data_IF_556604233001
#
_entry.id   IF_556604233001
#
_cell.length_a   1.000
_cell.length_b   1.000
_cell.length_c   1.000
_cell.angle_alpha   90.00
_cell.angle_beta   90.00
_cell.angle_gamma   90.00
#
_symmetry.space_group_name_H-M   'P 1'
#
loop_
_entity.id
_entity.type
_entity.pdbx_description
1 polymer ?
#
# COMPACT_ATOMS: atom_id res chain seq x y z
N UNK A 1 -50.38 3.78 -0.42
CA UNK A 1 -49.49 3.15 1.06
C UNK A 1 -48.48 2.45 0.54
N UNK A 2 -49.34 0.95 -0.13
CA UNK A 2 -48.07 -0.09 -0.57
C UNK A 2 -46.45 0.54 -1.31
N UNK A 3 -46.98 1.16 -2.59
CA UNK A 3 -45.95 1.53 -3.78
C UNK A 3 -44.97 2.35 -2.96
N UNK A 4 -44.86 3.16 -1.48
CA UNK A 4 -44.27 3.70 -0.84
C UNK A 4 -43.17 2.92 -0.35
N UNK A 5 -43.63 2.05 0.26
CA UNK A 5 -43.31 0.61 1.39
C UNK A 5 -42.44 -0.23 0.59
N UNK A 6 -43.56 -0.32 -0.42
CA UNK A 6 -42.51 -1.87 -1.57
C UNK A 6 -43.14 -1.79 -2.65
N UNK A 7 -42.39 -0.50 -3.82
CA UNK A 7 -43.17 -0.58 -5.36
C UNK A 7 -43.20 -1.90 -6.32
N UNK A 8 -42.17 -3.20 -5.51
CA UNK A 8 -41.82 -4.19 -6.04
C UNK A 8 -42.67 -5.48 -6.11
N UNK A 9 -43.74 -5.04 -5.08
CA UNK A 9 -44.80 -6.08 -4.81
C UNK A 9 -46.12 -6.39 -5.29
N UNK A 10 -46.09 -5.01 -6.08
CA UNK A 10 -47.18 -4.54 -7.01
C UNK A 10 -46.57 -4.84 -8.26
N UNK A 11 -47.75 -5.89 -9.11
CA UNK A 11 -48.01 -6.52 -10.36
C UNK A 11 -47.16 -5.69 -11.71
N UNK A 12 -47.21 -4.28 -11.08
CA UNK A 12 -47.17 -3.36 -12.17
C UNK A 12 -46.32 -2.44 -10.98
N UNK A 13 -45.12 -2.01 -11.36
CA UNK A 13 -44.37 -0.94 -10.29
C UNK A 13 -44.63 0.58 -10.94
N UNK A 14 -44.66 1.45 -9.95
CA UNK A 14 -45.19 2.74 -9.96
C UNK A 14 -44.13 3.46 -11.25
N UNK A 15 -44.26 3.95 -12.19
CA UNK A 15 -43.13 5.11 -12.57
C UNK A 15 -43.60 6.29 -12.63
N UNK A 16 -42.61 7.61 -12.74
CA UNK A 16 -42.77 8.72 -13.01
C UNK A 16 -42.45 9.08 -13.78
N UNK A 17 -42.60 9.96 -15.09
CA UNK A 17 -42.25 10.54 -16.55
C UNK A 17 -40.71 9.28 -17.06
N UNK A 18 -40.53 9.21 -16.91
CA UNK A 18 -38.94 8.43 -17.13
C UNK A 18 -39.96 6.63 -17.42
N UNK A 19 -39.06 5.97 -18.18
CA UNK A 19 -39.08 4.39 -17.91
C UNK A 19 -38.65 3.54 -16.51
N UNK A 20 -38.01 4.39 -15.32
CA UNK A 20 -37.62 3.33 -13.85
C UNK A 20 -38.85 3.86 -13.26
N UNK A 21 -38.67 2.48 -12.63
CA UNK A 21 -39.38 2.36 -11.38
C UNK A 21 -39.30 3.17 -10.13
N UNK A 22 -40.28 4.06 -9.21
CA UNK A 22 -39.79 4.62 -8.50
C UNK A 22 -39.13 3.24 -7.32
N UNK A 23 -37.72 4.33 -6.78
CA UNK A 23 -37.71 3.66 -5.62
C UNK A 23 -38.39 3.51 -4.09
N UNK A 24 -38.76 2.78 -3.68
CA UNK A 24 -39.67 3.04 -2.19
C UNK A 24 -38.60 2.72 -0.95
N UNK A 25 -39.18 2.53 0.75
CA UNK A 25 -38.42 3.08 0.95
C UNK A 25 -38.08 1.00 1.57
N UNK A 26 -38.27 0.24 1.06
CA UNK A 26 -37.91 -1.10 1.39
C UNK A 26 -36.77 -1.37 -0.10
N UNK A 27 -36.46 -0.80 -0.88
CA UNK A 27 -35.68 -0.20 -1.87
C UNK A 27 -34.54 0.13 -1.55
N UNK A 28 -34.54 1.15 -0.53
CA UNK A 28 -33.80 1.91 -0.54
C UNK A 28 -32.65 1.28 1.03
N UNK A 29 -33.58 0.07 1.57
CA UNK A 29 -32.76 -0.65 2.63
C UNK A 29 -31.96 -1.69 2.00
N UNK A 30 -32.94 -2.51 0.91
CA UNK A 30 -31.73 -3.70 0.45
C UNK A 30 -31.42 -3.59 -0.42
N UNK A 31 -30.53 -4.76 -1.13
CA UNK A 31 -29.87 -4.53 -2.56
C UNK A 31 -28.31 -4.25 -2.48
N UNK A 32 -27.65 -4.10 -3.33
CA UNK A 32 -26.39 -3.90 -3.68
C UNK A 32 -26.27 -2.72 -3.25
N UNK A 33 -27.13 -1.63 -3.77
CA UNK A 33 -27.15 0.16 -3.64
C UNK A 33 -27.89 0.83 -2.59
N UNK A 34 -28.32 -0.49 -1.65
CA UNK A 34 -29.46 -0.11 -0.52
C UNK A 34 -28.22 0.21 0.67
N UNK A 35 -28.51 1.14 1.52
CA UNK A 35 -28.40 1.49 3.08
C UNK A 35 -27.52 1.07 3.89
N UNK A 36 -27.52 -0.72 3.95
CA UNK A 36 -26.63 -1.94 4.60
C UNK A 36 -25.35 -2.24 3.73
N UNK A 37 -25.74 -2.18 2.52
CA UNK A 37 -24.16 -2.54 1.90
C UNK A 37 -23.70 -1.42 1.56
N UNK A 38 -23.83 -0.41 0.55
CA UNK A 38 -23.40 0.33 0.31
C UNK A 38 -22.65 1.64 1.68
N UNK A 39 -23.95 1.76 2.17
CA UNK A 39 -23.35 2.96 3.34
C UNK A 39 -23.00 2.24 5.01
N UNK A 40 -23.40 1.07 5.19
CA UNK A 40 -22.75 1.17 6.13
C UNK A 40 -21.84 0.01 6.24
N UNK A 41 -21.80 -0.68 5.64
CA UNK A 41 -20.68 -1.51 5.73
C UNK A 41 -19.55 -1.13 4.82
N UNK A 42 -19.66 -0.37 3.44
CA UNK A 42 -19.33 0.49 2.52
C UNK A 42 -19.17 1.92 3.01
N UNK A 43 -18.07 2.37 3.28
CA UNK A 43 -17.65 4.10 3.82
C UNK A 43 -16.80 4.53 3.10
N UNK A 44 -16.77 5.82 2.55
CA UNK A 44 -15.66 6.72 2.39
C UNK A 44 -15.10 7.06 3.64
N UNK A 45 -13.66 7.26 3.57
CA UNK A 45 -12.64 7.22 4.42
C UNK A 45 -11.90 8.37 4.61
N UNK A 46 -11.56 9.31 4.67
CA UNK A 46 -10.53 10.18 4.90
C UNK A 46 -8.93 10.16 5.38
N UNK A 47 -8.02 10.28 5.29
CA UNK A 47 -6.41 10.53 5.35
C UNK A 47 -6.42 9.17 4.52
N UNK A 48 -7.15 9.06 2.99
CA UNK A 48 -6.84 8.13 1.91
C UNK A 48 -6.25 8.99 0.66
N UNK A 49 -5.33 7.55 0.19
CA UNK A 49 -4.76 8.24 -1.29
C UNK A 49 -4.81 7.03 -2.07
N UNK A 50 -4.57 6.96 -3.42
CA UNK A 50 -4.92 6.09 -4.57
C UNK A 50 -3.37 6.35 -5.14
N UNK A 51 -2.68 6.04 -5.78
CA UNK A 51 -1.62 5.77 -7.06
C UNK A 51 -1.13 4.99 -7.86
N UNK A 52 -0.77 4.96 -8.69
CA UNK A 52 0.06 3.52 -9.31
C UNK A 52 1.45 3.19 -8.58
N UNK A 53 0.99 1.76 -8.79
CA UNK A 53 2.51 1.30 -8.18
C UNK A 53 3.44 1.01 -8.88
N UNK A 54 4.72 0.90 -8.78
CA UNK A 54 5.89 0.56 -9.35
C UNK A 54 6.77 -0.44 -8.21
N UNK A 55 8.19 -0.99 -9.32
CA UNK A 55 8.79 -1.51 -8.36
C UNK A 55 10.03 -0.77 -7.39
N UNK A 56 9.98 -0.78 -6.17
CA UNK A 56 11.11 -0.86 -5.64
C UNK A 56 11.99 -1.47 -4.61
N UNK A 57 12.92 -1.68 -6.07
CA UNK A 57 13.90 -2.98 -5.22
C UNK A 57 14.88 -2.62 -4.27
N UNK A 58 14.90 -1.59 -3.95
CA UNK A 58 16.11 -1.14 -2.70
C UNK A 58 15.14 -1.25 -1.21
N UNK A 59 14.24 -0.89 -1.59
CA UNK A 59 13.25 -1.14 0.23
C UNK A 59 13.44 -2.51 0.21
N UNK A 60 13.69 -2.21 2.18
CA UNK A 60 13.01 -3.76 2.24
C UNK A 60 11.29 -4.19 2.37
N UNK A 61 11.09 -5.18 2.73
CA UNK A 61 10.30 -6.14 2.91
C UNK A 61 9.19 -5.59 3.57
N UNK A 62 9.47 -4.59 4.80
CA UNK A 62 8.65 -3.82 5.45
C UNK A 62 8.68 -2.10 4.84
N UNK A 63 8.92 -1.65 3.87
CA UNK A 63 8.85 -0.71 3.78
C UNK A 63 8.09 -0.46 2.09
N UNK A 64 7.64 0.52 2.17
CA UNK A 64 7.08 1.31 1.14
C UNK A 64 7.30 2.31 0.64
N UNK A 65 7.65 2.84 -0.83
CA UNK A 65 7.57 4.47 -1.39
C UNK A 65 6.68 5.26 -1.25
N UNK A 66 6.42 5.76 -0.35
CA UNK A 66 5.12 7.26 -0.23
C UNK A 66 5.80 8.09 -0.92
N UNK A 67 5.18 9.01 -2.19
CA UNK A 67 5.50 9.74 -2.77
C UNK A 67 5.22 10.90 -1.35
N UNK A 68 6.20 12.07 -1.79
CA UNK A 68 5.93 13.59 -1.09
C UNK A 68 5.16 14.13 -0.79
N UNK A 69 4.51 14.58 -2.21
CA UNK A 69 3.49 15.17 -2.39
C UNK A 69 1.69 14.54 -1.83
N UNK A 70 1.99 13.24 -2.10
CA UNK A 70 1.13 12.34 -1.23
C UNK A 70 0.98 12.37 0.25
N UNK A 71 2.29 12.39 0.61
CA UNK A 71 2.24 12.24 2.08
C UNK A 71 2.12 13.72 2.68
N UNK A 72 2.69 15.05 2.30
CA UNK A 72 2.13 16.28 3.13
C UNK A 72 0.87 16.09 2.84
N UNK A 73 -0.43 15.95 1.84
CA UNK A 73 -1.35 15.74 1.97
C UNK A 73 -2.37 14.58 3.25
N UNK A 74 -1.76 13.32 3.52
CA UNK A 74 -2.24 12.33 4.22
C UNK A 74 -1.72 12.85 5.52
N UNK A 75 -0.44 13.39 5.63
CA UNK A 75 -0.10 13.86 7.04
C UNK A 75 -0.66 15.32 7.70
N UNK A 76 -0.99 15.92 7.17
CA UNK A 76 -1.16 17.24 6.82
C UNK A 76 -1.76 17.85 8.18
N UNK A 77 -2.57 17.11 9.38
CA UNK A 77 -2.82 17.75 10.46
C UNK A 77 -1.81 17.21 11.33
N UNK A 78 -0.95 16.67 11.27
CA UNK A 78 0.59 16.09 11.63
C UNK A 78 1.42 17.08 11.79
N UNK A 79 1.68 16.99 10.59
CA UNK A 79 2.32 18.50 9.99
C UNK A 79 2.40 20.40 10.72
N UNK A 80 1.45 20.33 10.68
CA UNK A 80 0.47 21.69 11.24
C UNK A 80 1.08 21.37 13.08
N UNK A 81 0.46 20.50 13.83
CA UNK A 81 1.04 20.11 14.49
C UNK A 81 2.28 20.29 15.54
N UNK A 82 3.59 19.66 14.69
CA UNK A 82 4.34 18.62 14.87
C UNK A 82 5.65 20.97 14.07
N UNK A 83 5.66 21.71 12.96
CA UNK A 83 5.34 22.98 12.99
C UNK A 83 5.46 23.91 13.78
N UNK A 84 4.25 23.85 14.87
CA UNK A 84 3.93 24.86 15.58
C UNK A 84 4.75 23.97 17.13
N UNK A 85 5.24 23.01 16.94
CA UNK A 85 5.80 22.66 18.26
C UNK A 85 7.17 23.16 18.35
N UNK A 86 7.45 22.61 16.84
CA UNK A 86 9.11 22.89 16.52
C UNK A 86 9.50 24.74 16.68
N UNK A 87 8.68 25.60 17.09
CA UNK A 87 8.24 26.77 16.99
C UNK A 87 8.73 27.46 15.27
N UNK A 88 8.67 27.03 13.93
CA UNK A 88 8.44 26.98 12.62
C UNK A 88 7.31 28.18 12.54
N UNK A 89 6.39 28.03 12.79
CA UNK A 89 4.49 28.53 12.83
C UNK A 89 4.08 28.71 14.10
N UNK A 90 3.84 30.15 14.07
CA UNK A 90 2.87 30.49 15.54
C UNK A 90 1.85 29.76 15.53
N UNK A 91 1.06 29.91 14.20
CA UNK A 91 -0.43 29.73 14.26
C UNK A 91 -0.50 28.36 13.51
N UNK A 92 -2.08 28.16 13.45
CA UNK A 92 -2.65 26.59 12.05
C UNK A 92 -2.49 27.55 10.72
N UNK A 93 -2.82 28.49 10.73
CA UNK A 93 -3.16 29.22 9.31
C UNK A 93 -1.67 29.70 8.70
N UNK A 94 -0.36 29.85 9.55
CA UNK A 94 0.81 30.20 8.68
C UNK A 94 1.87 28.56 8.67
N UNK A 95 1.47 27.79 9.65
CA UNK A 95 1.71 26.43 9.30
C UNK A 95 1.15 26.01 7.93
N UNK A 96 0.05 26.35 7.65
CA UNK A 96 -0.71 25.41 6.69
C UNK A 96 -0.10 26.27 5.40
N UNK A 97 0.35 27.73 5.27
CA UNK A 97 0.33 28.48 4.06
C UNK A 97 1.87 27.91 3.84
N UNK A 98 2.80 27.72 5.17
CA UNK A 98 4.64 26.77 4.59
C UNK A 98 4.71 25.68 4.22
N UNK A 99 3.23 24.76 4.46
CA UNK A 99 2.81 23.39 3.76
C UNK A 99 2.58 23.60 2.08
N UNK A 100 1.44 24.70 2.21
CA UNK A 100 1.48 25.09 0.47
C UNK A 100 2.02 25.88 -0.39
N UNK A 101 3.25 26.66 0.30
CA UNK A 101 4.45 27.04 -0.49
C UNK A 101 5.81 26.05 -0.09
N UNK A 102 5.27 24.62 0.14
CA UNK A 102 6.50 23.66 -0.04
C UNK A 102 7.88 24.24 0.37
N UNK A 103 7.95 24.75 1.28
CA UNK A 103 9.34 25.43 2.31
C UNK A 103 10.49 23.96 2.50
N UNK A 104 11.57 23.88 1.97
CA UNK A 104 12.04 22.56 1.97
C UNK A 104 12.35 22.57 3.73
N UNK A 105 11.87 23.11 4.82
CA UNK A 105 11.99 23.24 6.21
C UNK A 105 10.78 21.72 5.85
N UNK A 106 9.66 21.89 5.52
CA UNK A 106 8.17 21.39 5.61
C UNK A 106 9.03 19.67 5.33
N UNK A 107 9.46 19.43 4.13
CA UNK A 107 9.92 18.29 3.72
C UNK A 107 11.23 17.81 4.63
N UNK A 108 12.07 18.46 5.63
CA UNK A 108 12.89 17.83 7.12
C UNK A 108 12.25 17.03 7.96
N UNK A 109 10.80 18.20 8.35
CA UNK A 109 9.49 18.05 9.32
C UNK A 109 8.40 16.60 8.95
N UNK A 110 8.44 16.25 7.78
CA UNK A 110 7.87 15.53 7.08
C UNK A 110 9.02 14.06 7.04
N UNK A 111 9.98 13.98 7.07
CA UNK A 111 10.70 12.81 6.99
C UNK A 111 10.50 12.35 8.47
N UNK A 112 10.37 13.47 9.66
CA UNK A 112 10.81 12.98 10.93
C UNK A 112 9.10 12.64 11.38
N UNK A 113 7.96 13.24 11.35
CA UNK A 113 6.41 12.73 11.20
C UNK A 113 6.30 11.37 10.54
N UNK A 114 6.85 10.89 9.53
CA UNK A 114 6.44 9.93 8.78
C UNK A 114 7.33 8.61 8.62
N UNK A 115 8.70 8.56 9.70
CA UNK A 115 9.62 7.61 10.57
C UNK A 115 8.27 6.58 11.78
N UNK A 116 7.60 7.13 12.45
CA UNK A 116 6.79 7.04 13.53
C UNK A 116 5.55 6.25 13.20
N UNK A 117 4.94 6.54 11.81
CA UNK A 117 3.80 6.53 11.46
C UNK A 117 3.59 5.44 10.35
N UNK A 118 3.35 3.62 10.38
CA UNK A 118 3.06 3.34 9.65
C UNK A 118 1.87 3.36 8.76
N UNK A 119 1.67 3.16 7.26
CA UNK A 119 0.75 3.44 6.35
C UNK A 119 0.22 1.71 5.94
N UNK A 120 -1.15 1.80 5.77
CA UNK A 120 -1.81 0.75 5.26
C UNK A 120 -2.21 0.78 3.81
N UNK A 121 -1.32 -0.48 3.02
CA UNK A 121 -1.69 -0.55 1.66
C UNK A 121 -3.17 -1.37 1.16
N UNK A 122 -3.77 -0.89 0.07
CA UNK A 122 -4.75 -2.10 -0.14
C UNK A 122 -4.48 -2.01 -1.38
N UNK A 123 -5.11 -3.24 -2.26
CA UNK A 123 -5.26 -3.61 -3.65
C UNK A 123 -6.84 -4.27 -3.46
N UNK A 124 -7.58 -3.41 -4.38
CA UNK A 124 -8.45 -3.77 -5.21
C UNK A 124 -8.31 -5.31 -6.17
N UNK A 125 -9.39 -5.79 -6.79
CA UNK A 125 -10.35 -6.60 -5.12
C UNK A 125 -9.40 -7.58 -3.88
N UNK A 126 -10.08 -7.25 -2.54
CA UNK A 126 -9.17 -7.84 -1.99
C UNK A 126 -10.08 -8.84 -1.42
N UNK A 127 -8.91 -10.75 -1.65
CA UNK A 127 -9.79 -11.13 -1.87
C UNK A 127 -9.38 -12.04 -0.15
N UNK A 128 -8.39 -11.96 0.11
CA UNK A 128 -7.97 -12.77 1.64
C UNK A 128 -7.36 -11.14 2.43
N UNK A 129 -6.94 -11.72 3.72
CA UNK A 129 -6.30 -10.93 4.46
C UNK A 129 -5.20 -10.49 4.46
N UNK A 130 -4.74 -10.61 3.42
CA UNK A 130 -3.42 -10.03 3.22
C UNK A 130 -3.18 -9.42 1.59
N UNK A 131 -4.61 -9.15 1.39
CA UNK A 131 -4.31 -7.74 0.70
C UNK A 131 -4.13 -6.27 1.00
N UNK A 132 -4.66 -6.44 2.14
CA UNK A 132 -4.14 -5.50 3.28
C UNK A 132 -3.34 -5.36 4.31
N UNK A 133 -1.90 -4.54 3.99
CA UNK A 133 -0.77 -5.04 4.76
C UNK A 133 0.03 -3.41 5.50
N UNK A 134 0.49 -3.57 6.28
CA UNK A 134 1.34 -2.49 6.49
C UNK A 134 2.75 -2.05 6.60
N UNK A 135 3.08 -1.09 6.20
CA UNK A 135 4.40 -0.87 5.95
C UNK A 135 4.91 0.28 6.18
N UNK A 136 6.11 0.59 6.42
CA UNK A 136 7.00 1.87 6.84
C UNK A 136 6.95 3.39 5.56
N UNK A 137 6.41 3.85 5.97
CA UNK A 137 6.72 4.42 4.53
C UNK A 137 7.84 4.97 4.39
N UNK A 138 8.69 5.35 3.33
CA UNK A 138 9.74 5.58 2.81
C UNK A 138 9.61 7.04 1.78
N UNK A 139 10.14 8.40 2.19
CA UNK A 139 9.48 9.75 1.43
C UNK A 139 10.19 9.04 0.16
N UNK A 140 9.63 9.17 -0.99
CA UNK A 140 9.96 8.95 -2.57
C UNK A 140 9.82 10.43 -3.17
N UNK A 141 10.66 10.21 -4.19
CA UNK A 141 10.40 11.51 -5.53
C UNK A 141 9.81 10.77 -6.08
N UNK A 142 8.71 11.74 -7.39
CA UNK A 142 7.29 11.13 -8.19
C UNK A 142 6.24 10.88 -7.43
N UNK A 143 5.31 10.43 -8.44
CA UNK A 143 4.00 10.18 -7.78
C UNK A 143 3.76 8.97 -7.60
N UNK A 144 4.30 7.80 -7.88
CA UNK A 144 3.66 6.46 -7.63
C UNK A 144 4.52 5.90 -6.30
N UNK A 145 3.89 4.96 -6.16
CA UNK A 145 3.95 4.49 -4.63
C UNK A 145 5.43 2.92 -5.40
N UNK A 146 6.32 2.88 -5.08
CA UNK A 146 7.12 2.02 -4.29
C UNK A 146 6.72 0.67 -3.93
N UNK A 147 6.51 -0.17 -4.09
CA UNK A 147 6.62 -1.78 -3.01
C UNK A 147 7.38 -2.88 -3.60
N UNK A 148 8.10 -3.16 -2.29
CA UNK A 148 9.07 -4.50 -2.71
C UNK A 148 8.83 -5.61 -3.47
N UNK A 149 9.88 -5.90 -4.54
CA UNK A 149 8.67 -6.92 -5.51
C UNK A 149 8.00 -8.10 -4.81
N UNK A 150 8.62 -8.72 -3.84
CA UNK A 150 8.42 -10.16 -3.26
C UNK A 150 7.07 -10.00 -1.84
N UNK A 151 6.74 -8.69 -2.20
CA UNK A 151 4.90 -8.30 -1.53
C UNK A 151 4.16 -8.77 -2.52
N UNK A 152 4.36 -8.74 -3.52
CA UNK A 152 3.34 -8.36 -5.23
C UNK A 152 2.39 -9.50 -5.51
N UNK A 153 3.06 -10.83 -4.91
CA UNK A 153 2.57 -12.41 -4.84
C UNK A 153 1.15 -12.15 -3.67
N UNK A 154 1.73 -11.29 -2.32
CA UNK A 154 0.08 -11.31 -1.50
C UNK A 154 -1.09 -10.49 -2.13
N UNK A 155 -0.35 -9.43 -2.73
CA UNK A 155 -1.48 -8.36 -3.05
C UNK A 155 -2.16 -9.09 -4.86
N UNK A 156 -1.56 -9.83 -5.67
CA UNK A 156 -1.41 -10.39 -6.39
C UNK A 156 -1.30 -9.88 -7.54
N UNK A 157 -0.52 -8.60 -7.32
CA UNK A 157 0.09 -7.15 -7.95
C UNK A 157 0.55 -7.52 -9.73
N UNK A 158 0.81 -6.58 -9.76
CA UNK A 158 1.86 -6.62 -11.47
C UNK A 158 1.98 -5.17 -11.37
N UNK A 159 3.33 -4.77 -12.34
CA UNK A 159 3.68 -3.13 -12.54
C UNK A 159 2.70 -2.85 -14.01
N UNK A 160 1.79 -3.32 -14.47
CA UNK A 160 1.18 -2.44 -15.80
C UNK A 160 0.06 -1.75 -15.85
N UNK A 161 0.18 -1.29 -14.46
CA UNK A 161 -0.71 0.17 -14.48
C UNK A 161 -1.77 -0.14 -13.51
N UNK A 162 -1.40 -1.03 -12.27
CA UNK A 162 -1.95 -1.87 -10.98
C UNK A 162 -1.91 -0.12 -10.00
N UNK A 163 -3.05 0.38 -9.15
CA UNK A 163 -3.00 0.85 -8.42
C UNK A 163 -3.40 0.23 -6.94
N UNK A 164 -2.75 1.48 -6.04
CA UNK A 164 -3.35 0.75 -4.69
C UNK A 164 -3.62 1.85 -3.84
N UNK A 165 -4.89 1.93 -3.14
CA UNK A 165 -4.94 2.59 -2.00
C UNK A 165 -4.02 2.55 -0.35
N UNK A 166 -3.88 4.03 -0.06
CA UNK A 166 -2.97 3.89 1.10
C UNK A 166 -4.09 4.76 1.72
N UNK A 167 -3.82 4.25 3.00
CA UNK A 167 -4.41 5.01 4.43
C UNK A 167 -3.42 4.87 5.76
N UNK A 168 -3.89 6.30 6.18
CA UNK A 168 -2.99 6.39 7.57
C UNK A 168 -3.86 6.09 9.13
N UNK A 169 -3.10 4.81 9.79
CA UNK A 169 -3.86 4.84 11.13
C UNK A 169 -3.31 5.66 11.68
N UNK A 170 -4.66 6.75 12.49
CA UNK A 170 -4.71 8.00 13.45
C UNK A 170 -4.46 7.48 15.01
N UNK A 171 -5.47 6.66 14.86
CA UNK A 171 -5.20 6.55 16.90
C UNK A 171 -3.45 5.33 17.41
N UNK A 172 -3.00 5.73 18.82
CA UNK A 172 -1.96 5.10 19.29
C UNK A 172 -2.35 3.28 18.83
N UNK A 173 -3.28 3.00 18.98
CA UNK A 173 -3.75 2.05 19.32
C UNK A 173 -4.01 1.26 17.67
N UNK A 174 -4.25 1.82 17.17
CA UNK A 174 -4.34 1.56 15.24
C UNK A 174 -3.06 1.60 14.80
N UNK A 175 -2.22 2.19 15.12
CA UNK A 175 -0.77 2.42 14.62
C UNK A 175 0.05 1.01 15.61
N UNK A 176 0.00 0.87 16.81
CA UNK A 176 0.65 -0.10 17.19
C UNK A 176 -0.09 -1.96 16.60
N UNK A 177 -1.69 -1.97 16.57
CA UNK A 177 -2.09 -2.98 15.81
C UNK A 177 -1.34 -2.99 14.39
N UNK A 178 -1.09 -2.04 13.32
CA UNK A 178 -0.31 -2.08 12.39
C UNK A 178 1.00 -3.07 12.47
N UNK A 179 1.47 -2.01 13.50
CA UNK A 179 3.13 -2.36 13.55
C UNK A 179 3.28 -3.84 14.27
N UNK A 180 2.48 -4.56 14.96
CA UNK A 180 2.67 -5.83 15.29
C UNK A 180 1.42 -6.58 14.67
N UNK A 181 0.40 -6.51 14.34
CA UNK A 181 0.30 -7.65 13.39
C UNK A 181 -0.22 -7.52 11.58
N UNK A 182 -0.27 -6.30 11.62
CA UNK A 182 -0.48 -6.18 9.87
C UNK A 182 0.66 -5.64 9.12
N UNK A 183 2.00 -5.53 10.00
CA UNK A 183 3.31 -5.39 8.99
C UNK A 183 3.54 -6.45 8.25
N UNK A 184 3.98 -6.03 6.89
CA UNK A 184 4.63 -7.21 6.08
C UNK A 184 5.41 -8.50 6.16
N UNK A 185 6.08 -7.95 7.12
CA UNK A 185 6.98 -9.00 7.09
C UNK A 185 6.82 -10.10 8.42
N UNK A 186 5.13 -9.70 9.04
CA UNK A 186 4.94 -10.47 9.65
C UNK A 186 4.40 -11.51 9.25
N UNK A 187 4.11 -11.05 7.55
CA UNK A 187 2.86 -12.20 6.94
C UNK A 187 3.58 -12.73 5.72
N UNK A 188 4.53 -13.60 6.25
CA UNK A 188 5.42 -14.06 5.01
C UNK A 188 4.86 -15.56 4.75
N UNK A 189 3.72 -16.40 5.93
CA UNK A 189 3.16 -17.75 5.28
C UNK A 189 1.57 -17.50 4.72
N UNK A 190 0.82 -18.34 4.23
CA UNK A 190 0.14 -17.86 3.44
C UNK A 190 -0.71 -18.79 4.81
N UNK A 191 -2.21 -17.94 4.96
CA UNK A 191 -2.88 -18.53 6.25
C UNK A 191 -3.51 -19.85 5.88
N UNK A 192 -3.66 -19.70 5.29
CA UNK A 192 -4.77 -20.94 4.15
C UNK A 192 -4.05 -22.62 4.14
N UNK A 193 -2.42 -22.67 3.99
CA UNK A 193 -1.82 -24.00 3.48
C UNK A 193 -0.52 -23.37 4.04
N UNK A 194 -0.19 -22.53 5.17
CA UNK A 194 0.97 -22.45 5.54
C UNK A 194 2.10 -22.24 4.71
N UNK A 195 2.48 -22.26 3.25
CA UNK A 195 3.38 -21.71 1.71
C UNK A 195 3.77 -20.68 2.34
N UNK A 196 5.30 -20.13 2.02
CA UNK A 196 5.61 -18.91 2.27
C UNK A 196 4.98 -18.26 0.96
N UNK A 197 4.91 -16.83 0.74
CA UNK A 197 4.38 -16.08 -0.09
C UNK A 197 5.27 -16.02 -0.51
N UNK A 198 6.41 -14.98 -0.11
CA UNK A 198 7.83 -13.90 0.03
C UNK A 198 9.22 -14.81 -0.83
N UNK A 199 8.19 -15.44 -1.90
CA UNK A 199 8.79 -16.11 -2.41
C UNK A 199 9.61 -15.39 -4.21
N UNK A 200 11.08 -15.41 -4.40
CA UNK A 200 11.14 -14.68 -5.55
C UNK A 200 10.95 -15.55 -6.68
N UNK A 201 10.67 -14.78 -7.52
CA UNK A 201 10.03 -14.83 -8.78
C UNK A 201 10.73 -14.37 -10.07
N UNK A 202 10.15 -14.99 -11.17
CA UNK A 202 10.85 -14.83 -12.93
C UNK A 202 12.46 -14.67 -12.70
N UNK A 203 12.72 -13.60 -12.69
CA UNK A 203 14.13 -13.18 -12.26
C UNK A 203 14.99 -13.33 -11.52
N UNK A 204 14.60 -13.25 -10.59
CA UNK A 204 15.09 -13.74 -9.25
C UNK A 204 15.57 -15.35 -9.33
N UNK A 205 14.58 -15.98 -9.52
CA UNK A 205 14.83 -17.49 -10.13
C UNK A 205 15.46 -17.73 -11.03
N UNK A 206 15.50 -16.97 -12.07
CA UNK A 206 16.25 -16.93 -13.54
C UNK A 206 18.24 -16.30 -13.34
N UNK A 207 18.24 -15.55 -12.51
CA UNK A 207 19.58 -15.14 -12.30
C UNK A 207 20.34 -16.00 -11.27
N UNK A 208 19.78 -16.76 -10.41
CA UNK A 208 20.05 -17.72 -9.55
C UNK A 208 20.11 -19.02 -10.05
N UNK A 209 19.17 -19.36 -11.01
CA UNK A 209 19.40 -20.87 -11.53
C UNK A 209 21.13 -20.43 -12.50
N UNK A 210 20.77 -19.44 -13.53
CA UNK A 210 21.85 -19.13 -14.24
C UNK A 210 23.49 -19.19 -13.50
N UNK A 211 23.32 -19.00 -12.21
CA UNK A 211 24.78 -18.62 -11.18
C UNK A 211 24.64 -20.15 -10.63
N UNK A 212 24.16 -21.19 -10.71
CA UNK A 212 24.32 -22.21 -9.70
C UNK A 212 24.41 -23.22 -10.80
N UNK A 213 24.15 -23.24 -12.17
CA UNK A 213 24.33 -23.77 -13.20
C UNK A 213 25.21 -24.13 -13.47
N UNK A 214 26.11 -25.36 -13.05
CA UNK A 214 27.57 -26.00 -13.62
C UNK A 214 27.65 -26.01 -15.14
N UNK A 215 28.98 -25.59 -15.50
CA UNK A 215 29.64 -25.73 -16.47
C UNK A 215 30.99 -26.28 -16.81
N UNK A 216 30.69 -27.47 -17.56
CA UNK A 216 32.17 -28.26 -17.98
C UNK A 216 33.27 -27.66 -18.61
N UNK A 217 34.12 -27.77 -18.53
CA UNK A 217 35.24 -26.49 -19.68
C UNK A 217 35.24 -25.19 -19.34
N UNK A 218 34.89 -24.94 -17.91
CA UNK A 218 35.00 -23.67 -17.73
C UNK A 218 36.08 -22.61 -17.17
N UNK A 219 36.60 -21.68 -17.19
CA UNK A 219 37.68 -21.16 -16.76
C UNK A 219 37.60 -21.16 -15.40
N UNK A 220 39.03 -21.46 -14.68
CA UNK A 220 39.01 -22.05 -13.24
C UNK A 220 38.51 -22.96 -12.55
N UNK A 221 37.96 -24.32 -13.81
CA UNK A 221 37.91 -25.74 -12.89
C UNK A 221 38.88 -26.50 -12.32
N UNK A 222 38.64 -27.02 -11.20
CA UNK A 222 39.68 -27.07 -10.46
C UNK A 222 40.09 -26.41 -9.47
N UNK A 223 39.58 -24.99 -9.36
CA UNK A 223 40.76 -24.84 -8.30
C UNK A 223 39.94 -24.88 -7.27
N UNK A 224 41.05 -24.77 -6.10
CA UNK A 224 40.40 -24.59 -4.52
C UNK A 224 40.57 -23.28 -3.95
N UNK A 225 39.39 -22.98 -3.61
CA UNK A 225 39.76 -21.43 -2.47
C UNK A 225 39.18 -21.86 -1.05
N UNK A 226 40.03 -21.41 -0.11
CA UNK A 226 39.71 -21.17 1.68
C UNK A 226 38.66 -20.03 1.74
N UNK A 227 38.10 -19.61 1.08
CA UNK A 227 37.14 -18.62 1.74
C UNK A 227 36.06 -17.96 0.59
N UNK A 228 34.89 -17.81 1.05
CA UNK A 228 34.02 -16.95 0.39
C UNK A 228 34.62 -16.18 -0.42
N UNK A 229 35.08 -14.95 0.16
CA UNK A 229 36.04 -13.48 -0.18
C UNK A 229 37.44 -14.26 -1.51
N UNK A 230 37.76 -15.37 -1.42
CA UNK A 230 38.70 -15.04 -2.08
C UNK A 230 38.02 -15.74 -3.38
N UNK A 231 37.16 -16.64 -3.64
CA UNK A 231 36.36 -16.79 -4.71
C UNK A 231 35.53 -15.56 -5.02
N UNK A 232 35.34 -14.43 -4.47
CA UNK A 232 34.43 -13.16 -5.21
C UNK A 232 35.91 -12.55 -5.85
N UNK A 233 37.12 -12.43 -5.20
CA UNK A 233 38.18 -11.76 -5.74
C UNK A 233 39.06 -12.48 -7.12
N UNK A 234 38.76 -13.76 -7.13
CA UNK A 234 39.05 -14.60 -8.05
C UNK A 234 38.27 -14.40 -9.28
N UNK A 235 37.00 -14.05 -9.08
CA UNK A 235 35.63 -13.96 -10.12
C UNK A 235 36.29 -12.48 -10.47
N UNK A 236 36.45 -11.39 -9.84
CA UNK A 236 36.67 -10.36 -10.34
C UNK A 236 37.68 -9.84 -11.02
N UNK A 237 38.99 -10.80 -10.49
CA UNK A 237 40.49 -10.55 -11.55
C UNK A 237 40.18 -11.64 -12.65
N UNK A 238 38.62 -12.13 -13.11
CA UNK A 238 38.45 -13.42 -14.08
C UNK A 238 39.79 -14.59 -14.33
N UNK A 239 39.79 -14.94 -12.89
CA UNK A 239 40.94 -15.73 -12.58
C UNK A 239 40.43 -16.99 -12.89
#
# INVERSE_FOLDING_TARGET
>A
VDALFDNSRRKTAIRSGTRRPLKSISDMIRGKTGRFRQNLLGKRVDYSGRSVIVVGPELNLHECGLPKDMALELFKPHMINELIARGYAQTPRSAKLLIEEKDPIVYKVLEYVVQDHPVLLNRAPTLHRLGVQAFQPVLVDGKALRIHPLVCAAFNADFDGDQMAVHVPLSLAAQMEARMLMLSSHNILHPANGKPLALPSQDMVLGTYHLTRKRTGAKGEGKYFGSFEEVLLANENKS
#
